data_IF_575520479380
#
_entry.id   IF_575520479380
#
_cell.length_a   1.000
_cell.length_b   1.000
_cell.length_c   1.000
_cell.angle_alpha   90.00
_cell.angle_beta   90.00
_cell.angle_gamma   90.00
#
_symmetry.space_group_name_H-M   'P 1'
#
loop_
_entity.id
_entity.type
_entity.pdbx_description
1 polymer ?
#
# COMPACT_ATOMS: atom_id res chain seq x y z
N UNK A 1 29.74 19.10 -13.45
CA UNK A 1 29.89 17.90 -12.30
C UNK A 1 28.68 17.17 -12.53
N UNK A 2 28.14 16.56 -14.03
CA UNK A 2 27.23 15.34 -13.59
C UNK A 2 27.29 14.48 -12.93
N UNK A 3 26.04 14.62 -11.69
CA UNK A 3 25.77 14.19 -10.78
C UNK A 3 24.99 12.75 -11.77
N UNK A 4 25.86 11.82 -11.99
CA UNK A 4 25.23 10.43 -12.26
C UNK A 4 24.16 9.57 -11.53
N UNK A 5 23.09 9.99 -11.49
CA UNK A 5 22.21 9.58 -10.86
C UNK A 5 21.82 8.18 -11.23
N UNK A 6 22.27 6.80 -10.74
CA UNK A 6 22.28 5.80 -10.48
C UNK A 6 20.63 5.64 -10.62
N UNK A 7 20.11 5.23 -11.78
CA UNK A 7 19.07 4.84 -11.86
C UNK A 7 18.70 3.01 -11.89
N UNK A 8 18.11 2.74 -10.69
CA UNK A 8 17.78 0.95 -10.30
C UNK A 8 17.12 0.57 -11.16
N UNK A 9 17.38 -0.50 -11.69
CA UNK A 9 17.00 -1.48 -13.00
C UNK A 9 16.75 -2.67 -12.21
N UNK A 10 16.06 -3.73 -13.20
CA UNK A 10 16.26 -5.18 -12.50
C UNK A 10 17.65 -5.95 -12.02
N UNK A 11 18.66 -5.19 -12.46
CA UNK A 11 19.65 -5.76 -11.72
C UNK A 11 19.74 -5.17 -10.84
N UNK A 12 19.49 -4.38 -9.78
CA UNK A 12 19.38 -3.92 -8.94
C UNK A 12 18.68 -4.76 -8.04
N UNK A 13 19.16 -5.49 -6.80
CA UNK A 13 18.20 -6.21 -5.31
C UNK A 13 18.47 -5.10 -4.24
N UNK A 14 17.30 -5.27 -3.59
CA UNK A 14 17.28 -4.31 -1.98
C UNK A 14 17.62 -5.43 -1.23
N UNK A 15 18.94 -4.74 -0.36
CA UNK A 15 19.19 -5.58 0.66
C UNK A 15 18.25 -5.35 1.94
N UNK A 16 17.85 -5.99 2.32
CA UNK A 16 16.82 -5.75 3.15
C UNK A 16 17.97 -5.29 4.70
N UNK A 17 18.84 -5.92 5.19
CA UNK A 17 19.81 -6.22 6.46
C UNK A 17 19.93 -4.62 6.47
N UNK A 18 20.66 -3.94 5.23
CA UNK A 18 21.09 -2.45 5.31
C UNK A 18 20.17 -1.73 5.21
N UNK A 19 18.96 -1.75 4.32
CA UNK A 19 17.68 -1.34 3.81
C UNK A 19 18.40 -0.38 2.83
N UNK A 20 18.98 -0.85 1.59
CA UNK A 20 20.15 0.05 0.71
C UNK A 20 19.63 -0.87 -0.42
N UNK A 21 19.78 -0.51 -1.92
CA UNK A 21 19.73 -1.21 -3.37
C UNK A 21 21.29 -1.27 -3.30
N UNK A 22 21.08 -2.52 -4.07
CA UNK A 22 22.25 -2.86 -4.12
C UNK A 22 22.34 -3.49 -5.58
N UNK A 23 23.52 -2.68 -6.42
CA UNK A 23 22.71 -3.13 -7.96
C UNK A 23 24.67 -3.35 -8.65
N UNK A 24 24.13 -4.24 -9.61
CA UNK A 24 25.34 -5.13 -10.68
C UNK A 24 25.99 -3.74 -11.27
N UNK A 25 27.03 -3.23 -11.12
CA UNK A 25 27.70 -2.16 -11.75
C UNK A 25 27.89 -3.28 -12.79
N UNK A 26 27.11 -2.59 -14.24
CA UNK A 26 27.90 -3.10 -15.66
C UNK A 26 28.84 -2.19 -16.14
N UNK A 27 29.87 -2.82 -16.45
CA UNK A 27 31.01 -2.55 -16.83
C UNK A 27 30.91 -1.20 -17.91
N UNK A 28 31.01 -0.48 -16.87
CA UNK A 28 31.22 0.91 -17.95
C UNK A 28 32.89 1.03 -18.15
N UNK A 29 32.88 1.28 -19.54
CA UNK A 29 34.28 1.26 -20.15
C UNK A 29 34.98 2.56 -19.91
N UNK A 30 36.14 2.06 -19.11
CA UNK A 30 36.87 3.05 -18.75
C UNK A 30 38.36 3.08 -19.90
N UNK A 31 37.75 3.94 -20.42
CA UNK A 31 39.37 3.94 -21.36
C UNK A 31 40.59 4.60 -20.56
N UNK A 32 41.52 3.55 -20.71
CA UNK A 32 43.50 3.96 -20.20
C UNK A 32 43.70 3.28 -19.45
N UNK A 33 45.21 2.54 -19.49
CA UNK A 33 46.02 2.32 -20.61
C UNK A 33 46.92 0.85 -19.64
N UNK A 34 46.99 0.29 -20.83
CA UNK A 34 48.49 -0.66 -21.08
C UNK A 34 48.88 -1.73 -19.54
N UNK A 35 48.93 -2.88 -19.84
CA UNK A 35 49.76 -3.81 -19.98
C UNK A 35 49.47 -5.02 -19.76
N UNK A 36 50.02 -5.70 -21.52
CA UNK A 36 50.31 -6.81 -21.28
C UNK A 36 49.70 -8.43 -20.93
N UNK A 37 48.90 -9.00 -22.15
CA UNK A 37 49.34 -10.05 -22.12
C UNK A 37 48.00 -11.30 -21.64
N UNK A 38 47.26 -12.29 -22.47
CA UNK A 38 47.07 -13.28 -22.52
C UNK A 38 46.01 -13.81 -23.80
N UNK A 39 46.39 -14.46 -25.10
CA UNK A 39 45.18 -14.81 -25.66
C UNK A 39 44.16 -15.99 -24.80
N UNK A 40 42.66 -15.41 -24.93
CA UNK A 40 41.51 -16.19 -25.68
C UNK A 40 40.78 -15.37 -26.60
N UNK A 41 40.53 -15.60 -27.45
CA UNK A 41 39.23 -15.32 -28.48
C UNK A 41 38.05 -15.51 -27.80
N UNK A 42 37.93 -14.23 -27.16
CA UNK A 42 36.49 -14.33 -27.07
C UNK A 42 35.64 -13.90 -28.26
N UNK A 43 35.06 -15.23 -28.64
CA UNK A 43 34.02 -15.17 -30.04
C UNK A 43 32.90 -13.90 -29.46
N UNK A 44 32.83 -12.37 -29.85
CA UNK A 44 31.70 -11.64 -30.12
C UNK A 44 30.92 -11.81 -30.74
N UNK A 45 29.80 -12.77 -29.54
CA UNK A 45 28.10 -12.50 -30.54
C UNK A 45 27.81 -11.12 -30.80
N UNK A 46 27.93 -10.85 -31.74
CA UNK A 46 27.36 -9.48 -32.60
C UNK A 46 26.08 -9.05 -32.85
N UNK A 47 25.46 -10.35 -32.13
CA UNK A 47 23.91 -10.75 -32.43
C UNK A 47 23.36 -10.14 -31.13
N UNK A 48 24.19 -9.86 -30.12
CA UNK A 48 23.23 -9.74 -28.91
C UNK A 48 22.73 -7.98 -28.70
N UNK A 49 21.38 -8.56 -29.29
CA UNK A 49 20.50 -6.81 -28.97
C UNK A 49 20.69 -6.44 -27.53
N UNK A 50 20.75 -4.95 -27.56
CA UNK A 50 21.04 -4.38 -26.31
C UNK A 50 20.04 -5.01 -25.38
N UNK A 51 19.87 -5.81 -24.27
CA UNK A 51 19.50 -6.07 -23.43
C UNK A 51 18.51 -4.61 -22.49
N UNK A 52 17.37 -4.73 -23.17
CA UNK A 52 16.65 -3.07 -23.07
C UNK A 52 16.13 -3.45 -21.72
N UNK A 53 16.64 -3.18 -20.52
CA UNK A 53 16.42 -3.55 -19.47
C UNK A 53 14.99 -3.03 -18.82
N UNK A 54 14.07 -4.01 -18.79
CA UNK A 54 13.16 -3.79 -18.42
C UNK A 54 12.74 -2.72 -16.90
N UNK A 55 11.90 -1.41 -17.20
CA UNK A 55 12.01 -0.82 -16.23
C UNK A 55 11.29 -0.99 -14.55
N UNK A 56 12.02 -0.94 -13.62
CA UNK A 56 11.00 -0.92 -12.12
C UNK A 56 9.77 -1.00 -12.51
N UNK A 57 8.61 -1.91 -11.97
CA UNK A 57 7.29 -1.38 -11.58
C UNK A 57 7.38 -0.14 -10.71
N UNK A 58 6.13 0.77 -11.14
CA UNK A 58 5.89 1.83 -10.49
C UNK A 58 4.86 1.46 -9.44
N UNK A 59 5.48 1.54 -7.83
CA UNK A 59 4.87 0.68 -6.69
C UNK A 59 4.13 2.28 -5.95
N UNK A 60 4.26 3.28 -6.22
CA UNK A 60 3.84 4.32 -5.34
C UNK A 60 2.37 4.47 -5.21
N UNK A 61 1.45 3.79 -6.25
CA UNK A 61 0.19 3.97 -5.37
C UNK A 61 -0.50 3.03 -4.39
N UNK A 62 -0.07 1.96 -4.22
CA UNK A 62 0.12 1.48 -2.92
C UNK A 62 0.71 2.14 -1.65
N UNK A 63 1.92 3.40 -1.79
CA UNK A 63 1.72 4.11 -0.33
C UNK A 63 0.59 5.15 -0.31
N UNK A 64 -0.11 5.21 -1.60
CA UNK A 64 -0.87 6.19 -1.51
C UNK A 64 -2.25 5.58 -0.86
N UNK A 65 -2.42 3.88 -0.84
CA UNK A 65 -3.39 3.37 -0.16
C UNK A 65 -3.23 3.20 1.09
N UNK A 66 -1.89 3.24 1.78
CA UNK A 66 -1.04 2.75 3.07
C UNK A 66 -1.04 4.14 3.73
N UNK A 67 -0.95 5.41 2.99
CA UNK A 67 -0.86 6.87 3.85
C UNK A 67 -2.42 6.71 3.91
N UNK A 68 -3.31 6.62 3.52
CA UNK A 68 -4.58 6.69 3.54
C UNK A 68 -5.42 5.46 5.12
N UNK A 69 -4.81 4.21 4.73
CA UNK A 69 -5.17 3.30 6.30
C UNK A 69 -4.98 3.67 7.19
N UNK A 70 -3.75 3.98 7.44
CA UNK A 70 -2.62 4.52 8.40
C UNK A 70 -2.99 5.73 8.98
N UNK A 71 -3.69 7.08 8.55
CA UNK A 71 -4.07 8.20 8.46
C UNK A 71 -5.65 7.94 9.34
N UNK A 72 -6.65 7.39 8.49
CA UNK A 72 -8.12 6.95 9.02
C UNK A 72 -8.15 6.16 10.29
N UNK A 73 -7.02 4.93 10.32
CA UNK A 73 -6.94 4.49 11.85
C UNK A 73 -6.46 5.43 12.78
N UNK A 74 -5.61 5.60 12.75
CA UNK A 74 -4.65 6.85 13.98
C UNK A 74 -6.23 7.86 14.18
N UNK A 75 -6.87 8.04 13.37
CA UNK A 75 -8.37 9.06 13.64
C UNK A 75 -9.44 8.52 14.30
N UNK A 76 -9.80 7.22 14.01
CA UNK A 76 -10.67 6.48 14.70
C UNK A 76 -10.93 6.00 15.94
N UNK A 77 -10.24 5.84 16.90
CA UNK A 77 -10.33 6.49 18.01
C UNK A 77 -11.12 7.89 18.51
N UNK A 78 -10.56 8.68 17.96
CA UNK A 78 -11.05 9.98 18.27
C UNK A 78 -12.62 10.19 17.78
N UNK A 79 -12.86 9.33 16.80
CA UNK A 79 -14.24 9.96 16.14
C UNK A 79 -14.99 8.83 17.05
N UNK A 80 -14.91 7.80 17.51
CA UNK A 80 -15.19 6.81 18.35
C UNK A 80 -15.85 7.76 19.72
N UNK A 81 -14.66 8.59 20.51
CA UNK A 81 -14.56 9.61 21.82
C UNK A 81 -15.94 10.59 20.91
N UNK A 82 -15.79 11.06 20.22
CA UNK A 82 -16.74 12.45 19.95
C UNK A 82 -18.18 12.14 20.06
N UNK A 83 -18.91 11.17 19.88
CA UNK A 83 -19.82 10.18 20.12
C UNK A 83 -20.56 10.04 21.49
N UNK A 84 -21.30 11.34 21.80
CA UNK A 84 -22.04 11.44 23.29
C UNK A 84 -22.47 9.91 23.66
N UNK A 85 -22.56 9.44 24.70
CA UNK A 85 -23.48 8.59 25.32
C UNK A 85 -24.56 8.54 24.88
N UNK A 86 -25.15 7.37 24.48
CA UNK A 86 -26.62 7.23 24.40
C UNK A 86 -26.92 7.99 22.92
N UNK A 87 -26.02 8.63 22.36
CA UNK A 87 -26.25 8.86 20.04
C UNK A 87 -26.39 8.15 19.59
N UNK A 88 -26.87 6.67 19.54
CA UNK A 88 -27.67 6.07 19.06
C UNK A 88 -27.41 5.36 17.11
N UNK A 89 -27.93 7.17 16.85
CA UNK A 89 -27.91 7.71 15.38
C UNK A 89 -26.69 8.06 14.54
N UNK A 90 -25.48 8.64 16.10
CA UNK A 90 -24.08 9.56 15.73
C UNK A 90 -23.15 8.15 15.75
N UNK A 91 -23.74 7.06 16.79
CA UNK A 91 -23.02 5.71 16.81
C UNK A 91 -22.65 5.35 15.66
N UNK A 92 -23.87 5.00 14.84
CA UNK A 92 -24.05 3.67 13.35
C UNK A 92 -23.77 4.82 12.34
N UNK A 93 -23.40 5.99 12.07
CA UNK A 93 -23.24 7.04 11.34
C UNK A 93 -21.09 6.56 11.37
N UNK A 94 -20.56 6.74 12.53
CA UNK A 94 -19.51 6.60 12.86
C UNK A 94 -19.26 5.20 12.62
N UNK A 95 -20.14 4.02 13.29
CA UNK A 95 -19.49 2.39 12.58
C UNK A 95 -20.16 2.17 11.12
N UNK A 96 -20.75 3.05 10.13
CA UNK A 96 -20.76 2.88 8.87
C UNK A 96 -19.25 3.12 8.45
N UNK A 97 -18.42 4.51 9.16
CA UNK A 97 -17.18 4.78 8.36
C UNK A 97 -16.31 3.32 9.06
N UNK A 98 -16.28 2.66 9.98
CA UNK A 98 -15.15 1.81 10.60
C UNK A 98 -15.57 0.66 10.00
N UNK A 99 -16.76 0.18 9.59
CA UNK A 99 -16.78 -0.71 9.02
C UNK A 99 -16.25 -0.52 7.21
N UNK A 100 -16.48 0.74 6.62
CA UNK A 100 -15.87 0.82 5.50
C UNK A 100 -14.25 0.55 5.33
N UNK A 101 -13.51 1.10 6.23
CA UNK A 101 -11.98 1.19 6.51
C UNK A 101 -11.84 -0.38 7.10
N UNK A 102 -12.88 -1.45 8.01
CA UNK A 102 -12.14 -2.49 8.12
C UNK A 102 -12.55 -3.47 6.43
N UNK A 103 -13.45 -3.06 5.95
CA UNK A 103 -13.21 -4.14 4.43
C UNK A 103 -12.35 -3.27 3.30
N UNK A 104 -12.14 -2.04 3.48
CA UNK A 104 -10.62 -1.95 2.56
C UNK A 104 -9.76 -2.17 2.69
N UNK A 105 -9.04 -2.11 4.45
CA UNK A 105 -7.96 -2.83 5.16
C UNK A 105 -8.25 -4.32 4.54
N UNK A 106 -8.94 -5.11 5.16
CA UNK A 106 -9.12 -6.81 4.74
C UNK A 106 -8.97 -6.80 3.37
N UNK A 107 -9.55 -6.48 2.58
CA UNK A 107 -9.02 -6.50 0.97
C UNK A 107 -7.95 -6.25 0.68
N UNK A 108 -7.45 -4.63 0.92
CA UNK A 108 -5.87 -4.62 0.25
C UNK A 108 -5.16 -6.15 0.97
N UNK A 109 -4.80 -5.87 2.49
CA UNK A 109 -4.15 -7.73 2.68
C UNK A 109 -4.15 -8.83 2.00
N UNK A 110 -6.02 -9.44 1.86
CA UNK A 110 -6.45 -9.86 1.19
C UNK A 110 -5.86 -10.20 -0.60
N UNK A 111 -5.33 -8.93 -1.17
CA UNK A 111 -4.67 -8.78 -2.55
C UNK A 111 -3.54 -9.26 -2.44
N UNK A 112 -2.65 -8.47 -1.14
CA UNK A 112 -1.47 -9.14 -1.13
C UNK A 112 -1.48 -10.93 -1.00
N UNK A 113 -2.10 -11.41 -0.07
CA UNK A 113 -2.01 -12.56 0.06
C UNK A 113 -2.24 -13.45 -0.94
N UNK A 114 -3.34 -12.93 -1.88
CA UNK A 114 -3.46 -14.07 -3.06
C UNK A 114 -2.70 -13.77 -4.06
N UNK A 115 -2.17 -12.69 -4.41
CA UNK A 115 -1.53 -11.98 -5.77
C UNK A 115 -0.27 -11.55 -5.98
N UNK A 116 0.32 -11.03 -4.23
CA UNK A 116 1.44 -10.38 -4.40
C UNK A 116 2.73 -11.35 -3.56
N UNK A 117 2.21 -12.19 -2.33
CA UNK A 117 2.71 -13.46 -1.51
C UNK A 117 3.60 -14.13 -2.57
N UNK A 118 2.95 -15.01 -3.30
CA UNK A 118 3.55 -16.02 -3.83
C UNK A 118 4.03 -15.65 -4.77
N UNK A 119 4.26 -14.55 -5.60
CA UNK A 119 4.72 -14.09 -7.01
C UNK A 119 5.97 -13.54 -6.44
N UNK A 120 6.20 -13.25 -4.81
CA UNK A 120 7.00 -12.81 -4.51
C UNK A 120 8.30 -13.52 -4.16
N UNK A 121 7.48 -14.90 -3.28
CA UNK A 121 8.07 -16.10 -2.92
C UNK A 121 9.16 -16.93 -4.00
N UNK A 122 8.41 -17.19 -5.22
CA UNK A 122 8.91 -17.57 -6.44
C UNK A 122 10.47 -17.18 -7.09
N UNK A 123 10.35 -15.74 -6.72
CA UNK A 123 10.88 -14.99 -7.42
C UNK A 123 12.70 -13.87 -6.58
N UNK A 124 12.52 -13.52 -5.49
CA UNK A 124 13.00 -12.86 -4.80
C UNK A 124 14.47 -14.25 -4.28
N UNK A 125 15.26 -13.11 -4.20
CA UNK A 125 16.84 -14.19 -3.36
C UNK A 125 16.41 -15.03 -2.38
N UNK A 126 17.04 -15.80 -2.22
CA UNK A 126 16.43 -17.03 -0.92
C UNK A 126 16.76 -16.57 0.48
N UNK A 127 17.62 -15.47 0.82
CA UNK A 127 17.70 -14.39 1.68
C UNK A 127 16.96 -13.29 2.04
N UNK A 128 16.15 -13.34 1.43
CA UNK A 128 14.59 -12.27 1.13
C UNK A 128 13.58 -13.07 1.81
N UNK A 129 13.37 -14.55 1.68
CA UNK A 129 12.26 -15.61 2.05
C UNK A 129 11.65 -15.19 3.64
N UNK A 130 12.84 -15.16 4.23
CA UNK A 130 12.78 -15.02 5.97
C UNK A 130 12.38 -13.81 6.47
N UNK A 131 12.56 -12.47 5.83
CA UNK A 131 11.71 -11.58 5.85
C UNK A 131 10.09 -11.14 5.44
N UNK A 132 9.92 -12.10 4.41
CA UNK A 132 8.48 -12.17 3.59
C UNK A 132 7.89 -13.10 4.43
N UNK A 133 8.37 -14.14 5.42
CA UNK A 133 7.85 -14.65 6.19
C UNK A 133 7.59 -13.88 7.30
N UNK A 134 8.08 -12.99 7.46
CA UNK A 134 8.03 -12.41 8.70
C UNK A 134 6.91 -11.20 8.83
N UNK A 135 6.95 -10.69 7.21
CA UNK A 135 6.24 -9.35 6.64
C UNK A 135 4.25 -10.22 6.74
N UNK A 136 4.74 -11.14 6.47
CA UNK A 136 2.71 -11.79 5.84
C UNK A 136 3.24 -12.85 7.06
N UNK A 137 3.50 -12.69 8.20
CA UNK A 137 2.74 -13.15 9.21
C UNK A 137 2.09 -12.21 10.07
N UNK A 138 2.56 -10.82 10.11
CA UNK A 138 1.97 -9.55 10.41
C UNK A 138 0.48 -9.70 9.95
N UNK A 139 -0.02 -9.94 9.19
CA UNK A 139 -1.41 -10.03 8.69
C UNK A 139 -2.04 -10.79 9.65
N UNK A 140 -1.70 -11.87 10.22
CA UNK A 140 -2.17 -12.63 11.14
C UNK A 140 -2.67 -12.48 12.42
N UNK A 141 -1.98 -11.18 13.15
CA UNK A 141 -1.43 -10.62 14.00
C UNK A 141 -2.88 -9.31 13.78
N UNK A 142 -2.58 -9.19 12.41
CA UNK A 142 -3.70 -7.81 12.30
C UNK A 142 -5.46 -8.51 12.20
N UNK A 143 -5.36 -9.16 11.34
CA UNK A 143 -7.02 -10.06 11.47
C UNK A 143 -7.44 -10.40 12.97
N UNK A 144 -6.30 -10.65 13.79
CA UNK A 144 -6.84 -10.86 14.86
C UNK A 144 -7.49 -10.12 15.87
N UNK A 145 -6.74 -9.06 15.78
CA UNK A 145 -7.11 -7.25 15.97
C UNK A 145 -8.49 -6.90 15.56
N UNK A 146 -8.42 -7.08 13.93
CA UNK A 146 -9.89 -6.47 12.86
C UNK A 146 -11.01 -7.47 13.46
N UNK A 147 -10.38 -8.72 14.20
CA UNK A 147 -11.74 -9.73 14.32
C UNK A 147 -12.47 -8.63 15.80
N UNK A 148 -11.32 -8.77 17.37
CA UNK A 148 -11.49 -7.71 18.03
C UNK A 148 -12.88 -6.02 17.64
N UNK A 149 -11.81 -5.54 17.12
CA UNK A 149 -12.47 -4.47 16.34
C UNK A 149 -13.89 -4.86 15.49
N UNK A 150 -13.90 -5.64 14.98
CA UNK A 150 -15.56 -6.12 14.64
C UNK A 150 -16.38 -6.64 15.66
N UNK A 151 -16.18 -7.12 16.79
CA UNK A 151 -16.39 -7.68 18.21
C UNK A 151 -17.14 -6.12 18.37
N UNK A 152 -16.03 -5.42 19.39
CA UNK A 152 -16.42 -4.00 20.09
C UNK A 152 -17.22 -2.77 19.12
N UNK A 153 -17.28 -3.13 18.06
CA UNK A 153 -18.00 -2.35 17.04
C UNK A 153 -19.60 -2.95 16.89
N UNK A 154 -19.86 -4.26 16.99
CA UNK A 154 -20.85 -4.39 17.08
C UNK A 154 -21.78 -4.59 19.00
N UNK A 155 -20.56 -4.74 19.84
CA UNK A 155 -21.36 -4.47 20.78
C UNK A 155 -21.71 -3.03 20.95
N UNK A 156 -20.82 -2.12 20.46
CA UNK A 156 -21.27 -0.48 20.75
C UNK A 156 -22.29 0.35 19.89
N UNK A 157 -22.71 -0.62 18.34
CA UNK A 157 -23.81 0.16 17.86
C UNK A 157 -25.14 -0.54 18.70
N UNK A 158 -25.10 -1.66 19.33
CA UNK A 158 -25.97 -1.92 19.92
C UNK A 158 -26.26 -1.54 21.54
N UNK A 159 -24.69 -0.89 22.00
CA UNK A 159 -25.01 -0.37 23.22
C UNK A 159 -24.01 1.04 23.41
N UNK A 160 -24.86 2.00 22.28
CA UNK A 160 -23.77 3.21 22.49
C UNK A 160 -23.61 3.96 23.76
N UNK A 161 -23.16 3.33 24.96
CA UNK A 161 -23.04 3.76 26.38
C UNK A 161 -21.36 3.69 26.77
N UNK A 162 -20.90 4.47 27.80
CA UNK A 162 -19.36 4.76 28.05
C UNK A 162 -18.45 3.64 27.57
N UNK A 163 -18.74 2.53 28.00
CA UNK A 163 -17.76 1.15 28.69
C UNK A 163 -17.69 0.47 26.94
N UNK A 164 -19.01 0.13 26.21
CA UNK A 164 -18.64 -0.60 24.62
C UNK A 164 -17.73 0.52 23.88
N UNK A 165 -17.86 1.88 24.37
CA UNK A 165 -16.87 2.92 23.25
C UNK A 165 -15.92 3.14 23.90
N UNK A 166 -15.39 2.74 25.12
CA UNK A 166 -14.13 2.42 25.43
C UNK A 166 -13.36 1.61 25.10
N UNK A 167 -14.15 0.31 25.29
CA UNK A 167 -13.49 -1.21 24.30
C UNK A 167 -13.25 -0.91 23.10
N UNK A 168 -14.06 -0.27 22.18
CA UNK A 168 -13.59 -0.26 20.67
C UNK A 168 -12.33 0.83 20.70
N UNK A 169 -12.87 1.84 21.60
CA UNK A 169 -11.50 3.24 21.30
C UNK A 169 -9.59 1.84 21.41
N UNK A 170 -10.32 1.10 22.37
CA UNK A 170 -8.74 0.41 22.84
C UNK A 170 -8.50 -0.16 21.85
N UNK A 171 -9.74 -1.02 21.07
CA UNK A 171 -9.29 -1.87 20.04
C UNK A 171 -8.44 -1.52 18.87
N UNK A 172 -9.31 -0.20 18.57
CA UNK A 172 -8.91 0.89 17.40
C UNK A 172 -7.47 1.11 17.61
N UNK A 173 -7.14 1.63 18.81
CA UNK A 173 -5.80 1.65 18.99
C UNK A 173 -4.65 0.82 19.23
N UNK A 174 -4.88 -0.05 19.64
CA UNK A 174 -4.15 -1.41 18.97
C UNK A 174 -4.34 -1.68 17.61
N UNK A 175 -5.37 -1.48 16.75
CA UNK A 175 -5.26 -2.06 15.27
C UNK A 175 -4.50 -0.77 14.42
N UNK A 176 -4.43 -0.14 14.97
CA UNK A 176 -3.23 1.17 14.31
C UNK A 176 -2.00 0.61 14.81
N UNK A 177 -1.66 0.71 15.80
CA UNK A 177 -0.28 0.38 16.08
C UNK A 177 0.54 -0.91 15.52
N UNK A 178 -0.33 -2.18 15.60
CA UNK A 178 -0.08 -3.55 14.96
C UNK A 178 0.06 -2.46 13.36
N UNK A 179 -0.80 -2.08 12.82
CA UNK A 179 -0.83 -1.96 11.17
C UNK A 179 0.58 -0.42 11.21
N UNK A 180 0.67 0.17 11.70
CA UNK A 180 1.88 1.31 11.51
C UNK A 180 2.92 0.45 11.30
N UNK A 181 3.10 -0.89 12.39
CA UNK A 181 4.52 -1.29 12.77
C UNK A 181 4.40 -2.69 10.95
N UNK A 182 3.43 -3.04 10.63
CA UNK A 182 3.30 -3.54 9.21
C UNK A 182 3.32 -2.84 8.26
N UNK A 183 2.84 -1.97 7.76
CA UNK A 183 3.02 -0.95 6.99
C UNK A 183 4.15 -0.58 6.39
N UNK A 184 4.79 0.43 7.55
CA UNK A 184 6.08 0.41 7.87
C UNK A 184 7.05 -0.26 7.56
N UNK A 185 7.44 -2.18 7.82
CA UNK A 185 7.84 -2.79 7.35
C UNK A 185 7.69 -3.24 5.70
N UNK A 186 6.37 -3.18 5.63
CA UNK A 186 6.31 -3.60 3.91
C UNK A 186 6.54 -2.44 2.94
N UNK A 187 6.52 -1.13 3.27
CA UNK A 187 7.30 0.31 2.64
C UNK A 187 8.37 -0.31 2.34
N UNK A 188 8.96 -0.55 3.49
CA UNK A 188 10.83 -0.54 3.59
C UNK A 188 11.57 -1.61 2.62
N UNK A 189 10.72 -2.79 2.81
CA UNK A 189 11.04 -4.21 2.63
C UNK A 189 10.71 -4.65 1.60
N UNK A 190 9.62 -4.45 1.16
CA UNK A 190 8.74 -5.39 0.48
C UNK A 190 8.44 -4.74 -0.78
N UNK A 191 7.82 -3.15 -0.53
CA UNK A 191 7.97 -2.48 -2.33
C UNK A 191 8.89 -2.34 -2.85
N UNK A 192 10.52 -2.44 -2.29
CA UNK A 192 11.75 -2.60 -3.06
C UNK A 192 12.00 -4.10 -3.90
N UNK A 193 11.25 -4.98 -3.03
CA UNK A 193 11.01 -6.14 -3.71
C UNK A 193 10.15 -6.49 -5.43
N UNK A 194 8.89 -5.54 -4.91
CA UNK A 194 7.85 -6.08 -5.71
C UNK A 194 8.25 -4.61 -6.81
N UNK A 195 9.02 -3.99 -6.93
CA UNK A 195 9.37 -3.24 -8.35
C UNK A 195 10.19 -3.72 -8.80
N UNK A 196 11.12 -4.67 -8.36
CA UNK A 196 11.90 -5.62 -9.12
C UNK A 196 11.51 -6.86 -9.93
N UNK A 197 10.70 -7.38 -9.12
CA UNK A 197 10.65 -9.11 -9.64
C UNK A 197 9.07 -9.25 -9.65
N UNK A 198 8.36 -8.26 -9.59
CA UNK A 198 6.85 -8.29 -10.28
C UNK A 198 6.66 -7.65 -11.23
N UNK A 199 6.15 -7.67 -12.68
CA UNK A 199 5.54 -7.17 -13.76
C UNK A 199 4.20 -6.08 -13.85
N UNK A 200 4.61 -5.17 -14.60
CA UNK A 200 3.51 -4.07 -14.50
C UNK A 200 2.40 -4.54 -14.83
N UNK A 201 2.01 -5.67 -15.60
CA UNK A 201 0.77 -5.85 -15.42
C UNK A 201 0.17 -7.15 -14.26
N UNK A 202 1.00 -7.90 -13.25
CA UNK A 202 0.92 -8.23 -12.39
C UNK A 202 0.31 -7.59 -11.13
N UNK A 203 0.99 -6.24 -11.26
CA UNK A 203 0.97 -5.32 -9.98
C UNK A 203 -0.44 -4.49 -10.37
N UNK A 204 -0.65 -4.39 -11.88
CA UNK A 204 -1.74 -3.98 -12.00
C UNK A 204 -3.36 -4.82 -11.89
N UNK A 205 -3.24 -6.23 -12.00
CA UNK A 205 -4.42 -6.94 -11.52
C UNK A 205 -4.26 -6.58 -9.87
N UNK A 206 -3.20 -6.99 -9.26
CA UNK A 206 -3.50 -6.41 -7.31
C UNK A 206 -4.32 -5.22 -7.42
N UNK A 207 -4.28 -4.24 -8.16
CA UNK A 207 -5.10 -2.91 -7.97
C UNK A 207 -6.70 -3.08 -8.21
N UNK A 208 -6.66 -3.83 -9.78
CA UNK A 208 -7.86 -4.56 -10.18
C UNK A 208 -8.91 -5.14 -9.31
N UNK A 209 -7.98 -6.17 -8.75
CA UNK A 209 -8.68 -7.17 -7.47
C UNK A 209 -9.16 -6.33 -6.33
N UNK A 210 -8.61 -4.92 -5.87
CA UNK A 210 -9.05 -4.07 -5.04
C UNK A 210 -10.08 -3.26 -5.65
N UNK A 211 -10.25 -2.74 -6.07
CA UNK A 211 -11.38 -2.14 -7.02
C UNK A 211 -12.57 -2.95 -6.99
N UNK A 212 -12.28 -4.12 -7.28
CA UNK A 212 -13.64 -5.24 -7.75
C UNK A 212 -13.61 -6.15 -6.59
N UNK A 213 -13.19 -5.96 -5.19
CA UNK A 213 -13.49 -6.11 -3.69
C UNK A 213 -14.89 -5.58 -3.24
N UNK A 214 -14.61 -4.14 -3.75
CA UNK A 214 -15.81 -3.33 -3.00
C UNK A 214 -16.53 -2.84 -3.81
N UNK A 215 -17.60 -2.23 -3.50
CA UNK A 215 -18.93 -1.79 -3.98
C UNK A 215 -19.03 -0.83 -4.49
N UNK A 216 -19.22 -0.77 -5.78
CA UNK A 216 -19.27 -0.06 -6.95
C UNK A 216 -19.44 1.48 -6.62
N UNK A 217 -20.18 1.48 -5.22
CA UNK A 217 -20.89 2.64 -4.77
C UNK A 217 -20.13 3.15 -3.77
N UNK A 218 -18.91 2.42 -3.32
CA UNK A 218 -18.17 3.15 -2.10
C UNK A 218 -16.60 3.28 -3.09
N UNK A 219 -16.92 3.19 -4.02
CA UNK A 219 -15.52 3.67 -4.53
C UNK A 219 -15.39 5.43 -4.73
N UNK A 220 -16.30 5.90 -4.78
CA UNK A 220 -15.99 7.85 -4.75
C UNK A 220 -15.29 8.10 -3.44
N UNK A 221 -15.97 7.05 -2.35
CA UNK A 221 -15.16 7.41 -1.01
C UNK A 221 -13.88 7.17 -0.76
N UNK A 222 -13.79 5.89 -0.86
CA UNK A 222 -11.93 5.21 -1.10
C UNK A 222 -11.13 6.03 -2.01
N UNK A 223 -11.43 6.83 -3.00
CA UNK A 223 -11.00 7.32 -4.30
C UNK A 223 -10.78 8.41 -3.12
N UNK A 224 -11.57 9.37 -2.47
CA UNK A 224 -11.97 10.52 -2.14
C UNK A 224 -10.56 10.62 -0.67
N UNK A 225 -10.66 9.04 -0.03
CA UNK A 225 -10.13 8.78 1.12
C UNK A 225 -8.52 9.06 0.35
N UNK A 226 -8.06 8.64 -0.02
CA UNK A 226 -6.97 8.07 -1.04
C UNK A 226 -6.37 9.89 -1.65
N UNK A 227 -7.36 10.89 -2.45
CA UNK A 227 -6.96 12.11 -2.79
C UNK A 227 -6.70 13.12 -1.14
N UNK A 228 -7.06 12.87 -0.99
CA UNK A 228 -7.12 13.66 0.62
C UNK A 228 -5.44 14.11 0.91
N UNK A 229 -4.49 13.26 0.59
CA UNK A 229 -2.82 13.42 0.82
C UNK A 229 -2.17 12.87 -0.09
N UNK A 230 -2.59 12.11 -0.77
CA UNK A 230 -1.73 11.45 -2.03
C UNK A 230 -1.70 12.01 -3.17
N UNK A 231 -0.63 11.71 -3.73
CA UNK A 231 0.12 12.24 -4.96
C UNK A 231 -0.69 12.54 -6.11
N UNK A 232 -0.68 13.52 -6.92
CA UNK A 232 -1.42 13.81 -7.92
C UNK A 232 -1.06 13.47 -8.63
N UNK A 233 -0.05 13.01 -9.25
CA UNK A 233 0.38 12.40 -10.16
C UNK A 233 -0.22 10.28 -10.28
N UNK A 234 -0.15 9.93 -9.17
CA UNK A 234 0.05 8.85 -8.57
C UNK A 234 -1.53 8.69 -9.26
N UNK A 235 -2.65 10.02 -8.33
CA UNK A 235 -4.09 9.29 -8.53
C UNK A 235 -4.34 9.32 -10.00
N UNK A 236 -4.16 10.10 -10.41
CA UNK A 236 -4.15 10.48 -12.06
C UNK A 236 -3.84 8.95 -13.10
N UNK A 237 -2.84 8.04 -12.33
CA UNK A 237 -2.20 6.99 -12.55
C UNK A 237 -3.53 5.92 -12.23
N UNK A 238 -3.36 6.00 -11.05
CA UNK A 238 -4.52 4.87 -10.41
C UNK A 238 -5.68 5.04 -11.20
N UNK A 239 -6.03 5.80 -12.08
CA UNK A 239 -7.37 5.97 -13.06
C UNK A 239 -6.95 5.41 -14.16
N UNK A 240 -6.15 5.57 -15.22
CA UNK A 240 -5.61 5.47 -16.40
C UNK A 240 -6.41 4.30 -17.40
N UNK A 241 -6.75 3.10 -16.13
CA UNK A 241 -7.32 2.02 -16.54
C UNK A 241 -9.06 1.93 -16.74
N UNK A 242 -9.14 2.85 -15.71
CA UNK A 242 -10.83 2.95 -15.36
C UNK A 242 -11.54 4.18 -16.61
N UNK A 243 -12.75 3.09 -16.72
CA UNK A 243 -13.36 3.87 -18.26
C UNK A 243 -13.31 5.71 -17.92
N UNK A 244 -13.38 5.82 -19.23
CA UNK A 244 -13.72 7.27 -19.76
C UNK A 244 -14.28 8.45 -18.67
N UNK A 245 -15.64 7.59 -18.20
CA UNK A 245 -16.62 8.85 -17.60
C UNK A 245 -15.74 8.77 -16.31
N UNK A 246 -16.23 7.71 -15.78
CA UNK A 246 -15.17 7.64 -13.78
C UNK A 246 -13.76 8.44 -14.04
N UNK A 247 -13.21 8.17 -15.07
CA UNK A 247 -11.82 8.92 -15.10
C UNK A 247 -11.97 10.53 -14.89
N UNK A 248 -12.74 10.89 -15.48
CA UNK A 248 -13.11 12.49 -15.85
C UNK A 248 -13.67 12.72 -14.43
N UNK A 249 -15.32 12.27 -13.98
CA UNK A 249 -15.76 12.54 -12.76
C UNK A 249 -14.96 12.52 -11.33
N UNK A 250 -14.32 10.94 -11.14
CA UNK A 250 -14.12 11.18 -9.87
C UNK A 250 -13.23 11.83 -8.98
N UNK A 251 -12.02 12.65 -10.29
CA UNK A 251 -11.30 13.26 -9.40
C UNK A 251 -12.40 14.74 -8.69
N UNK A 252 -13.03 15.12 -9.52
CA UNK A 252 -14.11 16.16 -9.26
C UNK A 252 -14.95 15.97 -7.96
N UNK A 253 -15.28 15.23 -7.96
CA UNK A 253 -16.23 14.50 -6.48
C UNK A 253 -15.85 14.08 -5.42
N UNK A 254 -14.74 13.04 -5.69
CA UNK A 254 -14.58 12.29 -4.68
C UNK A 254 -14.14 13.15 -3.20
N UNK A 255 -13.14 14.07 -3.47
CA UNK A 255 -12.65 14.67 -2.70
C UNK A 255 -13.71 15.65 -1.71
N UNK A 256 -14.92 15.55 -2.17
CA UNK A 256 -15.90 16.49 -1.88
C UNK A 256 -17.10 15.39 -1.24
N UNK A 257 -17.26 14.42 -1.49
CA UNK A 257 -17.62 13.12 -0.98
C UNK A 257 -17.00 12.67 0.24
N UNK A 258 -15.70 12.58 0.44
CA UNK A 258 -14.57 12.32 1.49
C UNK A 258 -14.81 13.44 2.74
N UNK A 259 -14.71 14.88 2.06
CA UNK A 259 -14.95 15.87 3.03
C UNK A 259 -16.28 15.88 3.73
N UNK A 260 -17.53 15.45 3.03
CA UNK A 260 -18.77 15.49 3.67
C UNK A 260 -18.43 14.17 4.69
N UNK A 261 -18.20 12.92 4.29
CA UNK A 261 -18.03 12.14 5.14
C UNK A 261 -16.78 12.20 6.61
N UNK A 262 -15.95 12.62 5.77
CA UNK A 262 -15.35 13.34 7.40
C UNK A 262 -15.82 14.53 8.19
N UNK A 263 -16.51 15.70 7.65
CA UNK A 263 -17.49 16.74 8.62
C UNK A 263 -18.33 15.60 9.31
N UNK A 264 -18.92 14.58 8.62
CA UNK A 264 -19.85 13.48 9.65
C UNK A 264 -18.98 12.87 10.90
N UNK A 265 -17.70 12.54 10.08
CA UNK A 265 -17.43 11.32 11.17
C UNK A 265 -16.28 12.13 12.57
N UNK A 266 -15.49 12.90 11.90
CA UNK A 266 -14.03 13.50 12.54
C UNK A 266 -15.03 15.20 13.03
N UNK A 267 -16.28 15.39 12.40
CA UNK A 267 -16.87 17.11 12.79
C UNK A 267 -16.03 18.31 12.21
N UNK A 268 -14.71 17.74 11.01
CA UNK A 268 -14.42 18.97 10.39
C UNK A 268 -14.20 18.00 9.05
N UNK A 269 -13.97 19.22 7.89
CA UNK A 269 -13.76 18.41 6.26
C UNK A 269 -12.65 18.20 6.27
N UNK A 270 -11.47 18.50 6.98
CA UNK A 270 -10.23 18.20 6.82
C UNK A 270 -9.73 17.95 8.51
N UNK A 271 -9.67 16.75 8.84
CA UNK A 271 -9.56 15.64 9.74
C UNK A 271 -8.00 15.91 9.91
#
# INVERSE_FOLDING_TARGET
MVTDTHRHTRRCWWNHETGRWICHQSQGSAAGQDDAQADTAVVLDRDATPDTEAPLVDVRDMLVVHTALLREFRLAPDAVARVAPGAARRAAAVDRHLGFLCDMLHHHHAGEDELLWPKLRDRVPPAALELLDTVEAQHERIDAVLSEVTAARARWVRDASADPRGELMAALQRLHEVLDEHLAAEERYVLPLAACHVTPAEWHALGDAGVAAMPKSVLPLAFGTFAYEGDPAVLRDMLKTAPALPRLILPRIAPRIYARRALQVHGTRRP
#
